data_IF_708176592167
#
_entry.id   IF_708176592167
#
_cell.length_a   1.000
_cell.length_b   1.000
_cell.length_c   1.000
_cell.angle_alpha   90.00
_cell.angle_beta   90.00
_cell.angle_gamma   90.00
#
_symmetry.space_group_name_H-M   'P 1'
#
loop_
_entity.id
_entity.type
_entity.pdbx_description
1 polymer ?
#
# COMPACT_ATOMS: atom_id res chain seq x y z
N UNK A 1 -18.17 9.85 -7.71
CA UNK A 1 -18.55 8.50 -7.33
C UNK A 1 -17.26 8.76 -6.14
N UNK A 2 -17.69 7.85 -4.91
CA UNK A 2 -16.81 7.17 -3.52
C UNK A 2 -15.60 6.79 -4.44
N UNK A 3 -14.41 6.38 -4.57
CA UNK A 3 -13.44 5.11 -4.87
C UNK A 3 -13.87 3.88 -3.48
N UNK A 4 -13.79 2.77 -4.35
CA UNK A 4 -13.79 1.74 -3.68
C UNK A 4 -14.93 0.90 -3.51
N UNK A 5 -16.18 1.64 -3.27
CA UNK A 5 -17.51 0.93 -3.77
C UNK A 5 -17.80 -0.42 -4.60
N UNK A 6 -17.54 -0.53 -5.60
CA UNK A 6 -17.33 -1.35 -6.41
C UNK A 6 -16.70 -2.55 -6.42
N UNK A 7 -15.21 -1.85 -5.85
CA UNK A 7 -14.25 -3.07 -5.60
C UNK A 7 -14.82 -4.16 -3.98
N UNK A 8 -15.27 -2.82 -3.28
CA UNK A 8 -15.37 -3.54 -1.98
C UNK A 8 -16.75 -4.69 -2.37
N UNK A 9 -17.61 -4.23 -3.15
CA UNK A 9 -18.78 -5.23 -3.53
C UNK A 9 -18.00 -6.60 -4.14
N UNK A 10 -17.27 -6.15 -4.84
CA UNK A 10 -16.53 -7.47 -5.53
C UNK A 10 -16.12 -8.30 -4.80
N UNK A 11 -15.00 -7.51 -3.90
CA UNK A 11 -14.33 -8.27 -2.91
C UNK A 11 -15.00 -8.91 -1.53
N UNK A 12 -16.23 -8.73 -1.21
CA UNK A 12 -17.16 -8.91 -0.35
C UNK A 12 -17.42 -10.50 -0.99
N UNK A 13 -18.01 -10.58 -2.64
CA UNK A 13 -18.49 -11.62 -2.92
C UNK A 13 -17.57 -12.78 -2.96
N UNK A 14 -16.28 -12.01 -3.58
CA UNK A 14 -14.61 -13.11 -3.90
C UNK A 14 -14.58 -13.95 -2.24
N UNK A 15 -14.66 -13.67 -1.33
CA UNK A 15 -14.57 -13.59 -0.18
C UNK A 15 -15.79 -14.83 0.36
N UNK A 16 -16.64 -14.37 0.26
CA UNK A 16 -18.29 -15.18 0.51
C UNK A 16 -17.91 -16.38 -0.14
N UNK A 17 -17.56 -16.22 -1.59
CA UNK A 17 -17.35 -17.76 -2.43
C UNK A 17 -16.15 -19.02 -2.06
N UNK A 18 -14.92 -18.00 -1.90
CA UNK A 18 -13.91 -18.83 -0.82
C UNK A 18 -14.25 -19.37 0.29
N UNK A 19 -14.79 -18.63 1.39
CA UNK A 19 -15.36 -19.37 2.71
C UNK A 19 -16.29 -20.58 2.35
N UNK A 20 -17.21 -20.31 1.41
CA UNK A 20 -17.91 -20.92 1.12
C UNK A 20 -17.41 -22.39 0.70
N UNK A 21 -16.19 -22.54 -0.21
CA UNK A 21 -15.72 -23.31 -0.36
C UNK A 21 -14.78 -24.28 0.32
N UNK A 22 -14.60 -23.54 1.13
CA UNK A 22 -13.50 -24.28 2.38
C UNK A 22 -14.45 -24.69 3.58
N UNK A 23 -15.23 -24.17 3.93
CA UNK A 23 -16.55 -25.06 4.09
C UNK A 23 -16.99 -26.15 4.06
N UNK A 24 -17.32 -25.97 2.20
CA UNK A 24 -17.77 -27.08 1.91
C UNK A 24 -16.72 -28.52 1.80
N UNK A 25 -15.20 -28.31 1.54
CA UNK A 25 -14.26 -28.98 1.48
C UNK A 25 -14.10 -29.74 2.89
N UNK A 26 -14.25 -28.33 3.98
CA UNK A 26 -13.88 -28.96 5.92
C UNK A 26 -14.24 -30.04 6.18
N UNK A 27 -16.05 -29.67 5.70
CA UNK A 27 -16.96 -30.12 6.38
C UNK A 27 -17.23 -29.64 7.95
N UNK A 28 -16.69 -28.18 7.96
CA UNK A 28 -16.99 -27.17 9.14
C UNK A 28 -17.56 -26.27 9.19
N UNK A 29 -18.38 -25.76 9.53
CA UNK A 29 -19.01 -24.06 10.09
C UNK A 29 -17.86 -23.33 10.00
N UNK A 30 -18.01 -22.03 9.83
CA UNK A 30 -17.25 -20.88 10.25
C UNK A 30 -18.73 -20.04 11.07
N UNK A 31 -18.55 -19.46 12.30
CA UNK A 31 -19.25 -18.76 13.04
C UNK A 31 -20.01 -17.46 11.83
N UNK A 32 -21.27 -17.04 12.63
CA UNK A 32 -21.48 -15.63 11.44
C UNK A 32 -21.10 -14.69 11.64
N UNK A 33 -20.23 -14.61 12.97
CA UNK A 33 -19.25 -12.87 13.48
C UNK A 33 -17.50 -13.27 12.60
N UNK A 34 -17.30 -14.32 12.67
CA UNK A 34 -16.23 -14.74 11.87
C UNK A 34 -16.33 -14.72 10.12
N UNK A 35 -17.30 -14.71 9.85
CA UNK A 35 -17.68 -14.86 8.22
C UNK A 35 -17.96 -13.41 7.67
N UNK A 36 -18.77 -12.78 8.55
CA UNK A 36 -18.80 -10.99 8.34
C UNK A 36 -17.79 -10.45 8.58
N UNK A 37 -16.32 -10.83 9.63
CA UNK A 37 -15.18 -10.16 9.25
C UNK A 37 -14.74 -10.53 8.22
N UNK A 38 -14.40 -12.07 7.66
CA UNK A 38 -13.46 -12.53 7.21
C UNK A 38 -14.02 -11.87 5.35
N UNK A 39 -15.37 -11.66 5.35
CA UNK A 39 -15.98 -11.17 4.00
C UNK A 39 -15.97 -9.47 3.64
N UNK A 40 -15.76 -9.12 5.15
CA UNK A 40 -16.26 -7.83 4.45
C UNK A 40 -14.93 -7.02 3.84
N UNK A 41 -15.35 -6.29 2.98
CA UNK A 41 -14.43 -5.38 2.06
C UNK A 41 -13.34 -4.37 2.03
N UNK A 42 -12.53 -3.63 2.43
CA UNK A 42 -12.71 -2.85 2.81
C UNK A 42 -12.97 -1.52 2.57
N UNK A 43 -13.15 -0.53 3.81
CA UNK A 43 -13.92 0.68 3.41
C UNK A 43 -12.67 1.88 2.84
N UNK A 44 -13.58 3.01 2.61
CA UNK A 44 -12.69 4.07 1.54
C UNK A 44 -11.41 4.52 2.83
N UNK A 45 -11.56 4.18 4.30
CA UNK A 45 -11.03 5.02 5.31
C UNK A 45 -10.13 3.72 5.56
N UNK A 46 -10.26 2.40 5.24
CA UNK A 46 -9.03 1.38 5.31
C UNK A 46 -8.22 1.40 4.18
N UNK A 47 -8.63 1.47 2.73
CA UNK A 47 -7.85 1.86 1.91
C UNK A 47 -7.01 3.14 1.79
N UNK A 48 -7.45 4.45 2.25
CA UNK A 48 -6.51 5.34 2.23
C UNK A 48 -5.57 5.15 3.58
N UNK A 49 -5.60 4.26 4.73
CA UNK A 49 -4.82 4.32 5.84
C UNK A 49 -4.02 2.98 5.17
N UNK A 50 -4.23 2.04 4.75
CA UNK A 50 -3.19 1.27 4.06
C UNK A 50 -2.16 1.95 3.14
N UNK A 51 -2.88 2.41 2.06
CA UNK A 51 -2.19 3.64 0.98
C UNK A 51 -1.11 4.54 1.48
N UNK A 52 -0.92 5.12 2.76
CA UNK A 52 -0.39 6.09 3.61
C UNK A 52 0.33 5.37 4.00
N UNK A 53 0.04 4.16 5.03
CA UNK A 53 1.03 3.28 5.29
C UNK A 53 2.09 2.86 4.71
N UNK A 54 2.07 2.33 3.13
CA UNK A 54 2.58 1.82 2.34
C UNK A 54 3.62 3.01 1.53
N UNK A 55 3.09 4.04 1.79
CA UNK A 55 3.39 5.46 1.14
C UNK A 55 4.85 5.94 2.20
N UNK A 56 4.34 5.54 3.27
CA UNK A 56 5.01 6.65 3.94
C UNK A 56 6.66 4.65 5.07
N UNK A 57 6.35 3.94 4.76
CA UNK A 57 7.04 3.17 4.81
C UNK A 57 8.26 3.03 4.05
N UNK A 58 7.92 2.75 2.73
CA UNK A 58 8.79 3.59 1.17
C UNK A 58 9.29 4.30 1.48
N UNK A 59 8.74 5.66 1.29
CA UNK A 59 9.56 7.05 1.60
C UNK A 59 10.67 6.84 2.85
N UNK A 60 10.40 6.37 4.19
CA UNK A 60 11.62 6.18 5.60
C UNK A 60 12.37 4.96 4.58
N UNK A 61 12.10 4.39 3.95
CA UNK A 61 13.20 3.41 3.52
C UNK A 61 13.92 4.02 2.40
N UNK A 62 13.65 4.74 1.36
CA UNK A 62 14.50 5.42 0.85
C UNK A 62 15.19 6.50 1.48
N UNK A 63 14.84 7.39 2.26
CA UNK A 63 15.64 8.65 2.96
C UNK A 63 16.55 7.66 3.80
N UNK A 64 16.13 6.60 4.58
CA UNK A 64 17.34 6.04 5.12
C UNK A 64 18.51 5.26 4.82
N UNK A 65 18.26 4.54 3.59
CA UNK A 65 19.16 4.19 2.85
C UNK A 65 20.48 5.25 2.23
N UNK A 66 19.49 6.34 1.68
CA UNK A 66 20.54 7.57 1.21
C UNK A 66 21.82 7.87 2.70
N UNK A 67 20.89 8.19 4.01
CA UNK A 67 21.82 8.41 4.77
C UNK A 67 22.97 7.57 5.11
N UNK A 68 22.26 6.62 5.45
CA UNK A 68 23.16 5.06 5.43
C UNK A 68 24.45 5.00 4.65
N UNK A 69 23.98 5.35 3.00
CA UNK A 69 25.05 5.02 1.86
C UNK A 69 26.33 6.55 1.77
N UNK A 70 25.53 7.19 2.20
CA UNK A 70 26.72 8.89 1.73
C UNK A 70 26.62 9.12 3.14
N UNK A 71 27.99 9.09 3.68
CA UNK A 71 28.67 8.88 4.90
C UNK A 71 28.60 10.73 5.49
N UNK A 72 28.59 12.04 4.38
CA UNK A 72 28.95 13.29 3.97
C UNK A 72 27.34 13.40 4.67
N UNK A 73 26.21 12.78 4.72
CA UNK A 73 24.52 13.39 4.84
C UNK A 73 24.59 12.99 6.31
N UNK A 74 24.24 13.82 7.40
CA UNK A 74 24.28 13.27 8.97
C UNK A 74 22.94 13.28 9.13
N UNK A 75 21.62 13.84 8.70
CA UNK A 75 20.61 14.30 9.10
C UNK A 75 19.72 13.55 8.18
N UNK A 76 18.32 13.25 8.73
CA UNK A 76 17.31 12.70 7.86
C UNK A 76 16.77 14.07 6.48
N UNK A 77 16.78 15.07 7.19
CA UNK A 77 16.15 16.13 6.32
C UNK A 77 17.44 16.38 4.99
N UNK A 78 17.72 16.52 5.23
CA UNK A 78 19.31 16.51 3.77
C UNK A 78 19.38 14.94 2.83
N UNK A 79 19.32 13.85 3.65
CA UNK A 79 18.99 12.52 3.15
C UNK A 79 17.65 12.90 2.08
N UNK A 80 16.36 13.49 2.88
CA UNK A 80 14.65 13.26 1.84
C UNK A 80 15.14 14.73 0.89
N UNK A 81 15.93 15.21 1.04
CA UNK A 81 16.32 16.36 -0.18
C UNK A 81 17.01 16.21 -1.05
N UNK A 82 17.87 15.02 -1.12
CA UNK A 82 18.70 14.21 -1.93
C UNK A 82 17.73 13.30 -3.20
N UNK A 83 16.80 12.62 -1.96
CA UNK A 83 15.80 11.77 -2.51
C UNK A 83 14.79 12.74 -3.11
N UNK A 84 14.58 13.65 -3.35
CA UNK A 84 13.75 14.27 -4.08
C UNK A 84 14.19 14.90 -5.08
N UNK A 85 15.84 15.51 -5.04
CA UNK A 85 16.34 16.02 -6.38
C UNK A 85 16.51 14.77 -7.14
N UNK A 86 16.74 13.84 -6.17
CA UNK A 86 17.16 12.09 -7.56
C UNK A 86 15.84 12.12 -8.46
N UNK A 87 14.71 11.65 -7.90
CA UNK A 87 13.44 11.45 -8.57
C UNK A 87 13.27 12.67 -9.66
N UNK A 88 13.38 14.03 -8.84
CA UNK A 88 13.25 14.88 -9.74
C UNK A 88 14.15 15.47 -11.28
N UNK A 89 15.76 14.89 -10.45
CA UNK A 89 16.58 14.53 -11.79
C UNK A 89 16.49 13.87 -12.94
N UNK A 90 15.77 12.56 -12.70
CA UNK A 90 15.31 11.35 -13.29
C UNK A 90 14.18 11.99 -14.30
N UNK A 91 13.40 12.39 -13.91
CA UNK A 91 11.94 12.80 -14.81
C UNK A 91 12.58 13.80 -15.63
N UNK A 92 13.70 14.85 -15.65
CA UNK A 92 13.97 15.52 -16.20
C UNK A 92 14.90 14.78 -17.29
N UNK A 93 15.80 14.06 -17.07
CA UNK A 93 16.99 13.29 -17.94
C UNK A 93 15.80 12.35 -18.84
N UNK A 94 14.85 11.65 -18.49
CA UNK A 94 13.62 10.99 -19.10
C UNK A 94 12.70 11.56 -19.92
N UNK A 95 12.55 13.02 -19.48
CA UNK A 95 11.77 14.07 -20.65
C UNK A 95 12.68 14.92 -21.49
N UNK A 96 14.20 14.38 -21.73
CA UNK A 96 15.28 14.55 -22.86
C UNK A 96 15.16 16.23 -22.45
N UNK A 97 15.01 17.10 -20.81
CA UNK A 97 15.65 18.05 -20.93
C UNK A 97 16.51 18.39 -19.91
N UNK A 98 17.43 18.09 -21.18
CA UNK A 98 18.90 18.56 -20.13
C UNK A 98 19.74 19.44 -20.71
N UNK A 99 20.82 20.00 -19.62
CA UNK A 99 22.14 20.11 -19.90
C UNK A 99 22.52 19.91 -21.67
#
# INVERSE_FOLDING_TARGET
MRFGRMEKRFDEARYRSLVGMVEQKTGKTIGSKERNFLTRGADEIDLVRSGLEETMITAYHQIRGIKKRRKKVQDLRSAAFINALDKISSDYLSLGIFP
#
